data_IF_104282231392
#
_entry.id   IF_104282231392
#
_cell.length_a   1.000
_cell.length_b   1.000
_cell.length_c   1.000
_cell.angle_alpha   90.00
_cell.angle_beta   90.00
_cell.angle_gamma   90.00
#
_symmetry.space_group_name_H-M   'P 1'
#
loop_
_entity.id
_entity.type
_entity.pdbx_description
1 polymer ?
#
# COMPACT_ATOMS: atom_id res chain seq x y z
N UNK A 1 -6.91 -9.81 8.98
CA UNK A 1 -6.48 -10.56 7.95
C UNK A 1 -4.69 -10.50 7.93
N UNK A 2 -3.83 -11.81 7.17
CA UNK A 2 -2.46 -12.07 7.28
C UNK A 2 -2.07 -11.15 6.42
N UNK A 3 -0.52 -11.33 6.40
CA UNK A 3 0.35 -10.37 5.53
C UNK A 3 -0.13 -10.65 3.88
N UNK A 4 -0.33 -11.91 3.88
CA UNK A 4 -0.47 -11.95 2.03
C UNK A 4 -1.83 -11.56 1.54
N UNK A 5 -2.42 -11.62 2.33
CA UNK A 5 -4.62 -11.17 2.61
C UNK A 5 -4.44 -9.48 2.41
N UNK A 6 -3.27 -8.95 3.08
CA UNK A 6 -3.07 -7.23 2.45
C UNK A 6 -2.27 -7.07 1.53
N UNK A 7 -1.09 -7.86 1.41
CA UNK A 7 -0.33 -7.15 0.46
C UNK A 7 -1.24 -7.52 -1.10
N UNK A 8 -1.98 -8.88 -0.90
CA UNK A 8 -3.24 -8.49 -2.23
C UNK A 8 -3.85 -7.47 -1.91
N UNK A 9 -4.67 -7.50 -0.92
CA UNK A 9 -5.63 -6.13 -0.88
C UNK A 9 -5.04 -4.64 -1.31
N UNK A 10 -3.50 -4.71 -0.84
CA UNK A 10 -3.20 -3.21 -1.03
C UNK A 10 -2.49 -2.93 -3.06
N UNK A 11 -1.83 -4.00 -3.60
CA UNK A 11 -1.41 -4.50 -4.32
C UNK A 11 -2.69 -4.50 -5.69
N UNK A 12 -3.79 -4.87 -5.71
CA UNK A 12 -4.59 -5.27 -6.44
C UNK A 12 -4.92 -3.84 -7.25
N UNK A 13 -5.30 -3.73 -8.26
CA UNK A 13 -5.20 -2.53 -9.20
C UNK A 13 -4.68 -1.11 -9.27
N UNK A 14 -3.31 -1.37 -8.55
CA UNK A 14 -2.18 -1.03 -8.38
C UNK A 14 -1.07 -0.97 -10.00
N UNK A 15 -1.43 -0.32 -10.52
CA UNK A 15 -0.15 -0.52 -11.92
C UNK A 15 0.91 -0.68 -11.55
N UNK A 16 1.71 0.02 -10.65
CA UNK A 16 2.84 -0.02 -10.04
C UNK A 16 3.24 -0.17 -8.59
N UNK A 17 3.89 -0.90 -8.06
CA UNK A 17 4.31 -0.16 -6.55
C UNK A 17 5.70 -0.56 -6.31
N UNK A 18 6.65 0.08 -5.76
CA UNK A 18 7.88 0.72 -5.94
C UNK A 18 8.07 0.76 -4.38
N UNK A 19 8.83 -0.06 -3.64
CA UNK A 19 8.79 -1.37 -4.09
C UNK A 19 8.15 -2.79 -3.30
N UNK A 20 7.81 -3.67 -3.95
CA UNK A 20 6.84 -4.98 -3.21
C UNK A 20 7.42 -5.55 -2.04
N UNK A 21 8.84 -5.19 -2.10
CA UNK A 21 9.69 -5.50 -0.59
C UNK A 21 9.48 -4.99 0.51
N UNK A 22 9.37 -3.25 -0.25
CA UNK A 22 9.56 -2.35 1.09
C UNK A 22 8.22 -2.14 1.74
N UNK A 23 7.15 -2.30 0.85
CA UNK A 23 5.82 -2.78 1.04
C UNK A 23 5.07 -3.86 1.87
N UNK A 24 6.07 -4.75 1.92
CA UNK A 24 5.31 -6.14 2.48
C UNK A 24 5.98 -5.93 3.91
N UNK A 25 7.71 -5.32 4.40
CA UNK A 25 8.37 -5.02 5.23
C UNK A 25 7.39 -4.04 6.32
N UNK A 26 6.74 -2.81 5.83
CA UNK A 26 6.14 -1.90 6.03
C UNK A 26 4.87 -2.30 6.67
N UNK A 27 4.61 -3.58 6.21
CA UNK A 27 2.74 -3.77 6.26
C UNK A 27 2.78 -5.08 7.88
N UNK A 28 4.37 -5.72 7.85
CA UNK A 28 4.63 -6.43 8.66
C UNK A 28 5.03 -5.85 10.12
N UNK A 29 5.77 -4.66 10.09
CA UNK A 29 6.36 -4.25 10.84
C UNK A 29 5.28 -2.89 11.84
N UNK A 30 4.85 -1.89 10.80
CA UNK A 30 3.73 -1.20 11.36
C UNK A 30 2.54 -1.59 11.53
N UNK A 31 2.21 -1.66 12.91
CA UNK A 31 0.81 -1.91 12.84
C UNK A 31 -0.87 -0.93 12.50
N UNK A 32 -0.09 -0.10 12.30
CA UNK A 32 -1.13 1.19 11.64
C UNK A 32 -0.38 2.11 10.22
N UNK A 33 -0.08 1.29 9.25
CA UNK A 33 0.50 2.36 8.40
C UNK A 33 0.06 3.66 7.85
N UNK A 34 0.51 4.72 7.12
CA UNK A 34 -0.44 5.99 6.54
C UNK A 34 0.24 6.12 5.28
N UNK A 35 -1.19 6.15 4.66
CA UNK A 35 -1.53 6.94 3.13
C UNK A 35 -1.71 8.04 3.30
N UNK A 36 -1.81 8.29 2.27
CA UNK A 36 -2.13 9.97 1.55
C UNK A 36 -2.16 9.73 -0.02
N UNK A 37 -3.47 10.61 -0.69
CA UNK A 37 -3.58 10.64 -2.13
C UNK A 37 -3.85 12.37 -2.43
N UNK A 38 -3.09 12.89 -2.46
CA UNK A 38 -3.24 14.33 -3.05
C UNK A 38 -3.99 14.42 -4.66
N UNK A 39 -4.93 15.14 -4.51
CA UNK A 39 -5.69 15.48 -5.53
C UNK A 39 -5.41 17.00 -5.51
N UNK A 40 -5.41 17.53 -6.80
CA UNK A 40 -5.54 18.92 -7.20
C UNK A 40 -6.86 18.93 -8.04
N UNK A 41 -7.86 19.47 -7.36
CA UNK A 41 -9.29 19.87 -7.67
C UNK A 41 -9.14 21.23 -9.29
N UNK A 42 -8.43 21.13 -10.09
CA UNK A 42 -8.38 22.52 -11.40
C UNK A 42 -9.75 22.44 -12.16
N UNK A 43 -10.81 21.75 -12.19
CA UNK A 43 -11.54 21.97 -12.66
C UNK A 43 -12.34 21.02 -13.37
#
# INVERSE_FOLDING_TARGET
>A
MDLEQKMNLVMRNAEEVVTPDELRVLLETEAKPRAYWGFESSG
#
